data_IF_256298746266
#
_entry.id   IF_256298746266
#
_cell.length_a   1.000
_cell.length_b   1.000
_cell.length_c   1.000
_cell.angle_alpha   90.00
_cell.angle_beta   90.00
_cell.angle_gamma   90.00
#
_symmetry.space_group_name_H-M   'P 1'
#
loop_
_entity.id
_entity.type
_entity.pdbx_description
1 polymer ?
#
# COMPACT_ATOMS: atom_id res chain seq x y z
N UNK A 1 -8.20 -2.73 -5.53
CA UNK A 1 -7.90 -1.51 -4.87
C UNK A 1 -8.24 -1.46 -3.58
N UNK A 2 -7.67 -0.17 -2.66
CA UNK A 2 -8.09 -0.20 -0.60
C UNK A 2 -6.79 -1.65 -0.26
N UNK A 3 -5.62 -1.41 -0.39
CA UNK A 3 -5.34 -2.53 0.47
C UNK A 3 -4.38 -1.89 1.14
N UNK A 4 -3.92 -2.38 2.50
CA UNK A 4 -3.39 -1.90 4.06
C UNK A 4 -2.44 -3.29 4.36
N UNK A 5 -2.95 -4.45 4.45
CA UNK A 5 -2.47 -5.29 5.29
C UNK A 5 -1.47 -6.27 4.79
N UNK A 6 -0.66 -7.23 5.49
CA UNK A 6 0.12 -8.44 4.89
C UNK A 6 -0.88 -8.80 4.12
N UNK A 7 -2.20 -9.97 5.25
CA UNK A 7 -2.70 -11.39 5.16
C UNK A 7 -3.53 -10.83 3.28
N UNK A 8 -3.88 -9.68 2.96
CA UNK A 8 -3.96 -9.19 1.99
C UNK A 8 -3.06 -9.24 0.63
N UNK A 9 -1.80 -9.14 1.28
CA UNK A 9 -1.01 -9.17 -0.07
C UNK A 9 -0.76 -11.21 0.11
N UNK A 10 -0.63 -11.70 0.41
CA UNK A 10 -0.72 -13.16 0.36
C UNK A 10 -1.62 -13.74 -0.07
N UNK A 11 -3.07 -13.31 0.31
CA UNK A 11 -4.09 -13.51 -0.39
C UNK A 11 -4.03 -13.52 -1.97
N UNK A 12 -4.09 -12.47 -2.34
CA UNK A 12 -3.86 -11.65 -3.47
C UNK A 12 -2.98 -12.17 -4.07
N UNK A 13 -1.85 -12.20 -3.92
CA UNK A 13 -0.78 -12.71 -5.02
C UNK A 13 -0.94 -14.92 -5.16
N UNK A 14 -1.84 -15.59 -4.19
CA UNK A 14 -1.99 -16.64 -4.16
C UNK A 14 -3.15 -16.92 -4.85
N UNK A 15 -4.08 -15.78 -5.29
CA UNK A 15 -5.03 -16.01 -6.25
C UNK A 15 -5.08 -15.44 -7.78
N UNK A 16 -3.26 -15.11 -7.75
CA UNK A 16 -3.26 -15.10 -8.79
C UNK A 16 -3.14 -13.61 -9.92
N UNK A 17 -3.35 -12.33 -8.83
CA UNK A 17 -3.73 -11.24 -9.67
C UNK A 17 -2.96 -11.07 -10.47
N UNK A 18 -3.07 -10.29 -11.23
CA UNK A 18 -1.98 -9.21 -12.33
C UNK A 18 -0.92 -8.24 -11.33
N UNK A 19 -2.14 -7.32 -10.38
CA UNK A 19 -1.31 -6.17 -9.70
C UNK A 19 -1.91 -5.88 -8.39
N UNK A 20 -1.31 -5.85 -7.17
CA UNK A 20 -1.70 -4.67 -6.31
C UNK A 20 -1.46 -3.52 -5.85
N UNK A 21 -2.01 -2.64 -4.91
CA UNK A 21 -1.89 -1.21 -4.92
C UNK A 21 -2.03 -1.14 -3.50
N UNK A 22 -0.59 -1.77 -2.76
CA UNK A 22 -1.04 -1.05 -1.30
C UNK A 22 -0.54 0.41 -0.75
N UNK A 23 -1.24 0.57 -0.02
CA UNK A 23 -1.09 2.25 0.27
C UNK A 23 -0.71 2.78 1.23
N UNK A 24 0.46 3.63 0.90
CA UNK A 24 1.39 3.90 1.98
C UNK A 24 0.32 5.00 2.72
N UNK A 25 0.67 6.20 2.34
CA UNK A 25 0.02 7.58 2.85
C UNK A 25 -1.31 7.30 4.02
N UNK A 26 -1.91 6.49 3.52
CA UNK A 26 -3.31 6.29 4.52
C UNK A 26 -2.84 5.62 5.66
N UNK A 27 -1.72 4.97 5.60
CA UNK A 27 -1.23 3.96 6.90
C UNK A 27 -0.71 5.22 7.45
N UNK A 28 -0.05 5.87 6.99
CA UNK A 28 0.56 6.83 7.93
C UNK A 28 -0.01 8.00 8.63
N UNK A 29 -1.37 8.27 7.80
CA UNK A 29 -2.53 9.23 9.29
C UNK A 29 -2.82 8.59 9.69
N UNK A 30 -2.99 7.25 10.21
CA UNK A 30 -3.92 5.95 10.78
C UNK A 30 -2.94 6.03 12.08
N UNK A 31 -1.20 5.90 11.30
CA UNK A 31 -0.29 6.13 12.85
C UNK A 31 -0.39 7.21 13.58
N UNK A 32 -0.67 8.63 12.33
CA UNK A 32 -0.27 9.17 13.02
C UNK A 32 -1.29 10.00 14.52
N UNK A 33 -2.90 9.62 13.85
CA UNK A 33 -4.04 9.66 14.52
C UNK A 33 -3.59 9.02 15.87
N UNK A 34 -3.04 7.34 16.17
CA UNK A 34 -2.91 6.88 16.63
C UNK A 34 -1.54 7.47 18.30
N UNK A 35 -0.97 7.81 17.40
CA UNK A 35 0.25 8.37 17.89
C UNK A 35 0.98 9.35 17.53
N UNK A 36 -0.16 10.60 18.23
CA UNK A 36 0.85 11.60 17.62
C UNK A 36 2.02 12.41 17.54
N UNK A 37 2.69 11.87 18.56
CA UNK A 37 4.07 12.49 18.95
C UNK A 37 5.26 11.06 18.05
N UNK A 38 4.78 10.05 17.69
CA UNK A 38 5.27 9.06 16.80
C UNK A 38 6.31 9.64 15.68
N UNK A 39 7.23 9.40 15.79
CA UNK A 39 8.61 9.98 14.57
C UNK A 39 8.09 8.57 13.37
N UNK A 40 7.66 9.36 12.39
CA UNK A 40 6.99 8.22 10.99
C UNK A 40 7.96 9.12 9.90
N UNK A 41 9.14 9.61 9.81
CA UNK A 41 10.31 10.06 8.99
C UNK A 41 10.35 8.97 7.65
N UNK A 42 10.16 9.43 7.26
CA UNK A 42 11.38 8.29 6.03
C UNK A 42 11.79 6.98 6.07
N UNK A 43 12.66 6.15 6.52
CA UNK A 43 12.44 4.93 6.37
C UNK A 43 11.59 4.66 7.68
N UNK A 44 11.32 5.11 8.53
CA UNK A 44 10.00 5.12 9.81
C UNK A 44 8.65 5.26 9.44
N UNK A 45 8.76 5.82 8.20
CA UNK A 45 7.08 5.16 7.87
C UNK A 45 6.74 4.33 8.04
N UNK A 46 5.47 4.00 8.23
CA UNK A 46 4.48 2.53 8.61
C UNK A 46 4.24 2.09 7.12
N UNK A 47 3.82 3.33 6.24
CA UNK A 47 3.03 2.93 4.91
C UNK A 47 4.62 2.24 4.44
N UNK A 48 5.50 2.97 4.38
CA UNK A 48 6.84 2.23 3.12
C UNK A 48 7.19 0.91 4.05
N UNK A 49 7.33 1.09 5.33
CA UNK A 49 7.37 -0.33 5.73
C UNK A 49 6.31 -1.39 5.61
N UNK A 50 5.37 -1.00 5.40
CA UNK A 50 4.44 -2.07 4.61
C UNK A 50 4.71 -2.98 3.36
N UNK A 51 4.97 -1.70 2.64
CA UNK A 51 4.99 -1.99 1.50
C UNK A 51 6.63 -2.65 0.92
N UNK A 52 7.46 -2.25 1.18
CA UNK A 52 9.19 -2.66 1.76
C UNK A 52 8.65 -4.14 2.11
N UNK A 53 7.78 -4.67 2.93
CA UNK A 53 7.95 -6.06 3.47
C UNK A 53 6.89 -6.75 2.47
N UNK A 54 5.55 -6.18 1.70
CA UNK A 54 5.09 -7.27 1.03
C UNK A 54 6.08 -7.26 -0.56
N UNK A 55 6.65 -6.48 -0.87
CA UNK A 55 7.68 -6.44 -1.83
C UNK A 55 8.92 -7.12 -1.53
N UNK A 56 9.62 -7.41 -0.55
CA UNK A 56 10.18 -8.28 -0.57
C UNK A 56 10.01 -9.78 0.10
N UNK A 57 8.90 -9.98 0.51
CA UNK A 57 7.79 -11.63 0.47
C UNK A 57 7.64 -11.91 -0.86
N UNK A 58 7.53 -10.64 -1.95
CA UNK A 58 6.73 -11.50 -2.89
C UNK A 58 7.88 -11.27 -4.34
N UNK A 59 9.38 -11.35 -4.13
CA UNK A 59 10.40 -10.90 -4.81
C UNK A 59 11.30 -12.39 -4.05
N UNK A 60 11.31 -12.62 -2.93
CA UNK A 60 11.51 -14.02 -1.91
C UNK A 60 10.96 -15.25 -2.83
N UNK A 61 9.59 -15.39 -2.65
CA UNK A 61 8.97 -16.26 -2.55
C UNK A 61 8.34 -16.42 -4.35
N UNK A 62 9.34 -15.63 -5.16
CA UNK A 62 9.03 -15.70 -6.56
C UNK A 62 7.60 -15.30 -7.52
N UNK A 63 6.52 -14.46 -6.44
CA UNK A 63 5.43 -14.64 -6.69
C UNK A 63 4.95 -13.11 -8.15
N UNK A 64 4.75 -13.33 -9.19
CA UNK A 64 4.41 -12.36 -10.16
C UNK A 64 3.30 -11.04 -10.05
N UNK A 65 2.76 -11.34 -9.19
CA UNK A 65 1.92 -10.34 -9.24
C UNK A 65 3.04 -8.90 -8.83
N UNK A 66 2.60 -7.83 -9.82
CA UNK A 66 3.07 -6.81 -9.76
C UNK A 66 2.81 -5.74 -8.25
N UNK A 67 3.76 -5.16 -7.45
CA UNK A 67 3.50 -4.45 -6.25
C UNK A 67 3.62 -3.03 -7.29
N UNK A 68 2.37 -2.13 -7.19
CA UNK A 68 2.40 -0.51 -7.74
C UNK A 68 2.10 -0.10 -5.83
N UNK A 69 3.22 0.91 -5.14
CA UNK A 69 3.36 1.37 -4.45
C UNK A 69 1.93 2.70 -4.54
N UNK A 70 1.05 3.08 -3.62
CA UNK A 70 0.20 3.63 -4.03
C UNK A 70 -0.32 4.88 -3.04
N UNK A 71 -1.37 6.06 -2.90
CA UNK A 71 -1.28 7.06 -2.09
C UNK A 71 -0.45 7.89 -1.18
N UNK A 72 0.47 8.34 -1.84
CA UNK A 72 1.39 8.92 -0.91
C UNK A 72 1.19 10.44 -0.20
N UNK A 73 1.88 10.88 0.75
CA UNK A 73 1.69 12.30 1.38
C UNK A 73 2.96 13.09 1.18
N UNK A 74 3.73 12.44 0.74
CA UNK A 74 5.02 13.30 0.15
C UNK A 74 6.18 12.63 -0.75
N UNK A 75 7.14 13.36 -1.14
CA UNK A 75 8.14 12.84 -2.11
C UNK A 75 9.16 12.50 -1.49
N UNK A 76 9.21 11.80 0.32
CA UNK A 76 10.27 11.00 1.33
C UNK A 76 9.71 9.81 0.94
N UNK A 77 8.49 9.59 0.89
CA UNK A 77 7.86 8.11 0.96
C UNK A 77 8.01 7.30 -0.62
N UNK A 78 7.58 8.29 -1.71
CA UNK A 78 8.01 7.90 -2.66
C UNK A 78 9.96 7.21 -2.98
N UNK A 79 10.71 8.84 -2.64
CA UNK A 79 12.19 7.75 -2.65
C UNK A 79 12.47 6.66 -1.76
N UNK A 80 11.53 6.42 -0.28
CA UNK A 80 12.02 5.62 0.16
C UNK A 80 11.51 4.11 -0.46
N UNK A 81 10.74 4.29 -1.57
CA UNK A 81 10.21 2.96 -1.77
C UNK A 81 10.84 3.35 -3.63
N UNK A 82 11.60 3.85 -3.89
CA UNK A 82 12.74 3.99 -5.41
C UNK A 82 12.80 2.41 -5.92
N UNK A 83 13.09 2.08 -6.90
CA UNK A 83 12.66 0.43 -7.15
C UNK A 83 11.99 -0.63 -6.77
N UNK A 84 10.85 -0.35 -6.19
CA UNK A 84 9.43 -0.89 -6.27
C UNK A 84 9.01 -1.18 -7.79
N UNK A 85 8.16 -2.01 -8.14
CA UNK A 85 7.81 -2.51 -9.72
C UNK A 85 7.09 -1.29 -10.17
N UNK A 86 6.33 -0.82 -9.72
CA UNK A 86 5.74 0.76 -10.02
C UNK A 86 4.92 1.90 -9.19
N UNK A 87 4.87 2.77 -9.02
CA UNK A 87 4.02 4.02 -8.10
C UNK A 87 3.47 4.48 -8.83
N UNK A 88 2.41 4.34 -8.30
CA UNK A 88 1.38 5.44 -9.01
C UNK A 88 1.38 7.06 -7.59
N UNK A 89 1.49 7.93 -8.80
CA UNK A 89 1.68 9.19 -7.57
C UNK A 89 0.75 10.42 -8.47
N UNK A 90 0.22 11.22 -7.55
CA UNK A 90 -0.45 12.38 -7.59
C UNK A 90 0.33 13.60 -8.99
N UNK A 91 -0.38 14.11 -9.67
CA UNK A 91 -0.05 15.27 -10.38
C UNK A 91 0.74 15.71 -9.42
N UNK A 92 0.41 16.94 -8.39
CA UNK A 92 1.25 17.61 -7.07
C UNK A 92 2.56 17.06 -6.84
N UNK A 93 2.43 15.42 -6.66
CA UNK A 93 3.77 15.10 -6.19
C UNK A 93 4.69 14.51 -7.17
N UNK A 94 4.05 14.58 -8.51
CA UNK A 94 5.30 14.17 -9.43
C UNK A 94 5.80 15.92 -10.15
N UNK A 95 5.14 16.68 -9.84
CA UNK A 95 5.74 17.74 -10.32
C UNK A 95 6.92 18.78 -9.07
N UNK A 96 6.58 18.24 -7.57
CA UNK A 96 7.38 18.45 -6.51
C UNK A 96 8.25 17.28 -7.07
N UNK A 97 8.59 15.93 -7.73
CA UNK A 97 9.80 15.48 -8.15
C UNK A 97 10.54 16.09 -8.91
N UNK A 98 9.63 16.26 -10.35
CA UNK A 98 10.10 16.75 -11.37
C UNK A 98 10.91 18.27 -10.89
N UNK A 99 10.50 19.13 -10.10
CA UNK A 99 11.25 20.51 -9.78
C UNK A 99 12.59 20.18 -8.84
N UNK A 100 12.79 18.78 -8.46
CA UNK A 100 13.86 18.22 -7.21
C UNK A 100 15.37 18.06 -8.36
N UNK A 101 16.41 18.53 -7.86
CA UNK A 101 17.26 18.54 -8.41
C UNK A 101 18.52 16.78 -7.28
N UNK A 102 17.57 16.37 -6.36
CA UNK A 102 18.27 15.72 -5.30
C UNK A 102 18.28 14.55 -6.14
N UNK A 103 19.23 13.68 -5.73
CA UNK A 103 19.67 12.09 -6.16
C UNK A 103 18.71 11.25 -5.35
N UNK A 104 17.85 10.35 -6.36
CA UNK A 104 17.28 9.48 -5.75
C UNK A 104 17.91 7.89 -5.91
N UNK A 105 18.45 7.41 -4.74
CA UNK A 105 19.08 6.03 -4.74
C UNK A 105 17.88 5.22 -4.94
N UNK A 106 18.04 3.74 -5.28
CA UNK A 106 17.34 2.26 -5.52
C UNK A 106 17.74 1.85 -3.96
N UNK A 107 16.60 1.95 -3.33
CA UNK A 107 15.92 1.32 -2.10
C UNK A 107 15.55 0.00 -2.03
N UNK A 108 14.94 -0.58 -2.86
CA UNK A 108 14.51 -1.64 -3.50
C UNK A 108 14.97 -2.32 -4.75
N UNK A 109 15.39 -3.77 -4.42
CA UNK A 109 15.67 -4.53 -5.66
C UNK A 109 15.75 -5.54 -5.24
N UNK A 110 15.40 -6.65 -6.49
CA UNK A 110 14.72 -8.03 -5.84
C UNK A 110 16.40 -8.66 -5.53
N UNK A 111 17.26 -8.38 -6.26
CA UNK A 111 18.44 -9.23 -5.58
C UNK A 111 18.55 -8.78 -3.81
N UNK A 112 18.43 -7.80 -3.76
CA UNK A 112 18.74 -7.10 -1.72
C UNK A 112 17.09 -7.91 -1.10
N UNK A 113 15.49 -8.26 -1.89
CA UNK A 113 14.59 -8.59 -1.20
C UNK A 113 15.21 -10.50 -1.39
N UNK A 114 15.95 -10.86 -2.07
CA UNK A 114 16.39 -12.32 -1.99
C UNK A 114 17.42 -12.73 -1.28
N UNK A 115 18.31 -12.00 -1.07
CA UNK A 115 18.95 -11.99 -0.17
C UNK A 115 18.98 -11.86 1.61
N UNK A 116 18.12 -10.99 1.63
CA UNK A 116 17.67 -10.63 3.19
C UNK A 116 17.25 -11.64 3.80
N UNK A 117 16.93 -11.28 5.42
CA UNK A 117 16.11 -12.27 6.01
C UNK A 117 14.89 -13.18 5.07
N UNK A 118 14.83 -14.33 5.44
CA UNK A 118 13.26 -14.82 4.49
C UNK A 118 12.11 -14.50 5.94
N UNK A 119 11.38 -14.15 5.09
CA UNK A 119 10.05 -14.22 6.20
C UNK A 119 9.48 -15.69 5.42
N UNK A 120 8.53 -15.99 7.06
CA UNK A 120 7.49 -16.94 7.08
C UNK A 120 6.86 -17.04 6.02
N UNK A 121 6.78 -18.23 5.33
CA UNK A 121 5.55 -18.32 4.47
C UNK A 121 4.40 -18.92 5.03
N UNK A 122 3.73 -18.07 4.68
CA UNK A 122 1.73 -18.54 5.03
C UNK A 122 1.06 -18.01 4.03
N UNK A 123 -0.32 -18.77 3.79
CA UNK A 123 -1.07 -19.19 3.32
C UNK A 123 -2.56 -18.50 3.53
N UNK A 124 -3.24 -17.76 3.01
CA UNK A 124 -4.68 -17.32 3.03
C UNK A 124 -5.93 -17.80 1.90
N UNK A 125 -5.32 -17.60 0.97
CA UNK A 125 -6.21 -18.09 -0.10
C UNK A 125 -7.83 -18.83 -0.27
N UNK A 126 -7.29 -19.74 0.19
CA UNK A 126 -8.08 -21.56 0.56
C UNK A 126 -8.64 -21.30 2.01
N UNK A 127 -8.28 -20.47 2.62
CA UNK A 127 -8.88 -20.34 3.93
C UNK A 127 -9.96 -19.40 4.38
N UNK A 128 -10.74 -18.73 4.12
CA UNK A 128 -11.07 -17.70 4.46
C UNK A 128 -11.57 -17.46 6.10
N UNK A 129 -11.31 -17.76 6.88
CA UNK A 129 -11.38 -18.14 8.49
C UNK A 129 -10.19 -17.09 8.80
N UNK A 130 -9.15 -17.97 8.28
CA UNK A 130 -8.16 -17.43 8.97
C UNK A 130 -7.48 -16.40 8.15
N UNK A 131 -7.63 -15.61 6.90
CA UNK A 131 -7.48 -14.59 6.42
C UNK A 131 -8.60 -13.63 6.87
N UNK A 132 -9.88 -13.94 7.20
CA UNK A 132 -10.43 -12.82 8.55
C UNK A 132 -9.94 -12.34 9.57
N UNK A 133 -9.39 -13.58 10.30
CA UNK A 133 -8.86 -13.57 11.47
C UNK A 133 -7.38 -12.55 11.57
N UNK A 134 -6.84 -12.76 10.55
CA UNK A 134 -5.46 -12.22 10.57
C UNK A 134 -5.82 -11.03 10.07
N UNK A 135 -6.92 -10.59 9.35
CA UNK A 135 -7.03 -9.29 9.34
C UNK A 135 -7.59 -8.36 10.33
N UNK A 136 -8.22 -9.15 11.28
CA UNK A 136 -8.75 -8.58 12.11
C UNK A 136 -7.84 -8.09 12.86
N UNK A 137 -6.91 -8.92 13.45
CA UNK A 137 -5.60 -8.72 14.11
C UNK A 137 -4.98 -7.82 13.56
N UNK A 138 -5.14 -6.98 12.56
CA UNK A 138 -4.09 -5.64 11.67
C UNK A 138 -5.42 -4.69 12.13
N UNK A 139 -5.57 -4.06 13.01
CA UNK A 139 -6.08 -3.23 13.32
C UNK A 139 -6.27 -1.92 12.66
N UNK A 140 -5.28 -1.71 12.15
CA UNK A 140 -4.98 -0.33 11.22
C UNK A 140 -5.50 -0.46 9.97
N UNK A 141 -5.41 -2.43 8.85
CA UNK A 141 -5.58 -2.68 8.19
C UNK A 141 -7.18 -3.10 7.94
N UNK A 142 -7.66 -3.10 9.41
CA UNK A 142 -8.97 -3.40 9.06
C UNK A 142 -9.91 -1.95 9.29
N UNK A 143 -9.25 -1.07 10.22
CA UNK A 143 -9.78 0.30 10.30
C UNK A 143 -9.94 1.15 8.82
N UNK A 144 -8.93 0.80 8.11
CA UNK A 144 -8.78 1.48 6.94
C UNK A 144 -9.40 1.05 5.38
N UNK A 145 -9.89 -0.46 5.83
CA UNK A 145 -10.15 -1.03 4.33
C UNK A 145 -11.89 -1.05 4.84
N UNK A 146 -12.61 -0.79 6.12
CA UNK A 146 -14.00 -0.50 6.30
C UNK A 146 -14.35 0.92 5.70
N UNK A 147 -12.99 2.22 6.72
CA UNK A 147 -12.90 3.33 5.89
C UNK A 147 -13.09 3.92 4.54
N UNK A 148 -12.42 3.05 3.78
CA UNK A 148 -12.16 3.54 2.32
C UNK A 148 -13.23 2.66 1.59
N UNK A 149 -13.80 1.58 1.70
CA UNK A 149 -15.00 0.93 1.58
C UNK A 149 -16.37 1.86 1.63
N UNK A 150 -16.49 2.27 2.67
CA UNK A 150 -17.38 3.75 2.68
C UNK A 150 -17.65 4.86 2.44
N UNK A 151 -16.25 5.58 2.24
CA UNK A 151 -15.92 6.72 1.27
C UNK A 151 -16.07 6.88 -0.31
N UNK A 152 -15.52 5.62 -0.42
CA UNK A 152 -16.33 5.24 -2.10
C UNK A 152 -17.31 5.42 -2.26
N UNK A 153 -18.05 4.74 -1.14
CA UNK A 153 -19.54 4.01 -1.39
C UNK A 153 -20.10 5.36 -1.65
N UNK A 154 -19.74 6.26 -0.31
CA UNK A 154 -20.15 7.81 -0.87
C UNK A 154 -19.97 8.82 -2.13
N UNK A 155 -18.65 8.19 -2.54
CA UNK A 155 -18.18 9.07 -3.76
C UNK A 155 -19.24 8.60 -4.74
N UNK A 156 -19.59 7.69 -4.89
CA UNK A 156 -20.27 7.07 -5.99
C UNK A 156 -21.87 7.10 -5.81
N UNK A 157 -22.46 7.68 -4.42
CA UNK A 157 -23.81 8.33 -4.42
C UNK A 157 -24.03 9.52 -4.69
N UNK A 158 -22.57 10.32 -4.73
CA UNK A 158 -22.51 11.52 -4.85
C UNK A 158 -22.32 11.89 -6.72
N UNK A 159 -21.73 10.83 -7.08
CA UNK A 159 -21.87 11.05 -8.65
C UNK A 159 -22.94 10.85 -9.19
N UNK A 160 -23.71 9.86 -8.37
CA UNK A 160 -25.22 9.45 -9.03
C UNK A 160 -26.35 10.35 -9.35
N UNK A 161 -26.38 11.22 -7.54
CA UNK A 161 -27.11 12.76 -7.39
C UNK A 161 -26.40 13.83 -8.36
N UNK A 162 -25.61 14.02 -8.81
CA UNK A 162 -24.81 14.82 -9.85
C UNK A 162 -25.56 14.39 -11.14
N UNK A 163 -25.13 13.03 -12.09
CA UNK A 163 -25.80 12.80 -12.97
C UNK A 163 -27.42 12.89 -13.21
N UNK A 164 -28.04 12.62 -11.85
CA UNK A 164 -29.64 12.25 -11.74
C UNK A 164 -29.93 14.23 -12.28
N UNK A 165 -28.93 15.34 -11.69
CA UNK A 165 -29.53 16.61 -12.12
C UNK A 165 -29.13 16.98 -13.33
N UNK A 166 -27.79 16.21 -13.83
CA UNK A 166 -27.50 17.12 -15.39
C UNK A 166 -28.56 15.89 -16.54
N UNK A 167 -29.18 14.99 -15.95
CA UNK A 167 -30.19 14.21 -16.98
C UNK A 167 -31.21 14.63 -16.60
N UNK A 168 -31.95 15.35 -15.96
CA UNK A 168 -33.14 16.24 -15.93
C UNK A 168 -33.27 17.71 -16.91
#
# INVERSE_FOLDING_TARGET
SIFFGFGQAVACTEAGVTLISPFVGRILDWHKAMKPNGKFDGPNDPGVQSVQKIYRYYKQEGYKTIVMGASFQNTGEIKELAGCDFLTISPALLDELHKSDQKVEQKLSVQKAQTGKKLPKVSYVDNEPEFRWALLKDEMAWDKLHEGIKKFAEDSETLKSLLQTKLQ
#
